data_IF_606186023594
#
_entry.id   IF_606186023594
#
_cell.length_a   1.000
_cell.length_b   1.000
_cell.length_c   1.000
_cell.angle_alpha   90.00
_cell.angle_beta   90.00
_cell.angle_gamma   90.00
#
_symmetry.space_group_name_H-M   'P 1'
#
loop_
_entity.id
_entity.type
_entity.pdbx_description
1 polymer ?
#
# COMPACT_ATOMS: atom_id res chain seq x y z
N UNK A 1 -4.88 -3.52 -11.09
CA UNK A 1 -4.84 -1.79 -10.53
C UNK A 1 -5.39 -2.75 -9.47
N UNK A 2 -4.41 -1.89 -7.86
CA UNK A 2 -4.53 -2.34 -6.84
C UNK A 2 -5.93 -1.17 -5.92
N UNK A 3 -7.24 -1.87 -5.39
CA UNK A 3 -8.11 -1.32 -4.76
C UNK A 3 -7.82 -2.07 -3.47
N UNK A 4 -8.29 -0.89 -2.58
CA UNK A 4 -8.28 -1.05 -1.07
C UNK A 4 -10.21 -1.63 -0.50
N UNK A 5 -10.26 -2.35 0.48
CA UNK A 5 -10.97 -2.38 0.42
C UNK A 5 -12.05 -1.04 1.25
N UNK A 6 -13.48 -1.02 1.00
CA UNK A 6 -14.29 -0.35 1.57
C UNK A 6 -14.47 0.23 2.77
N UNK A 7 -13.86 -1.14 3.95
CA UNK A 7 -13.78 -0.99 4.90
C UNK A 7 -12.48 -0.26 5.34
N UNK A 8 -11.53 -0.75 4.82
CA UNK A 8 -10.10 0.15 5.00
C UNK A 8 -9.87 1.62 4.17
N UNK A 9 -10.45 1.80 3.12
CA UNK A 9 -10.92 3.27 3.33
C UNK A 9 -11.79 3.77 4.67
N UNK A 10 -12.97 3.36 4.86
CA UNK A 10 -13.65 4.19 5.66
C UNK A 10 -12.84 4.19 6.80
N UNK A 11 -11.97 3.58 7.60
CA UNK A 11 -11.26 3.35 8.88
C UNK A 11 -9.86 3.87 8.12
N UNK A 12 -9.19 4.65 7.16
CA UNK A 12 -8.36 5.31 6.78
C UNK A 12 -9.04 6.87 7.42
N UNK A 13 -9.85 7.16 6.95
CA UNK A 13 -10.52 8.91 6.87
C UNK A 13 -10.64 8.69 8.45
N UNK A 14 -11.28 7.57 9.14
CA UNK A 14 -11.77 7.67 10.59
C UNK A 14 -10.38 7.92 11.27
N UNK A 15 -9.12 7.50 10.63
CA UNK A 15 -7.91 7.48 11.36
C UNK A 15 -7.45 8.80 11.24
N UNK A 16 -7.54 9.56 10.00
CA UNK A 16 -7.22 10.47 9.46
C UNK A 16 -7.55 11.71 10.21
N UNK A 17 -9.08 11.51 10.19
CA UNK A 17 -9.94 13.00 10.85
C UNK A 17 -9.50 13.10 12.22
N UNK A 18 -9.26 12.09 13.19
CA UNK A 18 -8.94 11.87 14.73
C UNK A 18 -7.47 11.86 14.69
N UNK A 19 -6.49 11.70 13.63
CA UNK A 19 -5.35 12.35 13.53
C UNK A 19 -5.18 13.96 13.76
N UNK A 20 -5.91 14.26 13.00
CA UNK A 20 -6.26 15.97 12.36
C UNK A 20 -6.62 16.45 14.05
N UNK A 21 -7.71 15.97 14.41
CA UNK A 21 -7.89 16.55 15.53
C UNK A 21 -7.16 16.00 17.07
N UNK A 22 -6.08 14.89 17.02
CA UNK A 22 -5.07 15.00 18.42
C UNK A 22 -4.13 15.79 17.24
N UNK A 23 -3.73 16.13 16.01
CA UNK A 23 -2.47 17.40 15.95
C UNK A 23 -3.08 18.49 16.49
N UNK A 24 -4.26 19.40 15.96
CA UNK A 24 -4.91 20.14 16.53
C UNK A 24 -5.09 20.68 17.82
N UNK A 25 -5.24 19.91 18.50
CA UNK A 25 -5.52 19.67 20.39
C UNK A 25 -3.60 20.03 20.57
N UNK A 26 -2.62 19.19 20.33
CA UNK A 26 -1.64 19.84 20.64
C UNK A 26 -0.53 20.63 20.24
N UNK A 27 -1.45 21.31 18.84
CA UNK A 27 -1.04 22.69 18.96
C UNK A 27 -1.55 23.53 19.37
N UNK A 28 -2.39 23.55 19.50
CA UNK A 28 -3.54 25.02 20.11
C UNK A 28 -3.73 25.04 21.61
N UNK A 29 -3.16 23.36 22.55
CA UNK A 29 -2.92 23.29 23.11
C UNK A 29 -4.42 23.68 24.19
N UNK A 30 -5.81 23.63 23.55
CA UNK A 30 -6.94 23.88 23.62
C UNK A 30 -7.65 22.33 23.56
N UNK A 31 -7.80 21.67 24.48
CA UNK A 31 -8.64 20.70 24.86
C UNK A 31 -10.28 20.94 24.85
N UNK A 32 -11.19 20.90 23.75
CA UNK A 32 -12.22 21.22 23.40
C UNK A 32 -13.27 20.97 24.57
N UNK A 33 -13.71 21.66 25.56
CA UNK A 33 -14.44 22.08 26.31
C UNK A 33 -15.80 21.48 26.21
N UNK A 34 -16.40 21.19 25.06
CA UNK A 34 -17.45 20.95 24.68
C UNK A 34 -16.79 19.94 23.94
N UNK A 35 -16.66 17.95 23.43
CA UNK A 35 -16.88 17.39 22.40
C UNK A 35 -18.29 17.10 21.92
N UNK A 36 -19.04 18.05 21.30
CA UNK A 36 -20.09 17.80 21.27
C UNK A 36 -20.80 16.61 20.33
N UNK A 37 -20.05 16.24 19.87
CA UNK A 37 -19.75 15.04 18.66
C UNK A 37 -20.23 13.64 19.36
N UNK A 38 -19.92 13.64 20.92
CA UNK A 38 -19.70 12.41 21.99
C UNK A 38 -20.80 12.67 22.77
N UNK A 39 -21.51 13.56 23.27
CA UNK A 39 -22.46 13.74 24.23
C UNK A 39 -22.07 13.80 25.44
N UNK A 40 -20.72 13.78 25.45
CA UNK A 40 -20.14 14.10 27.08
C UNK A 40 -19.58 15.60 27.34
N UNK A 41 -20.31 15.15 28.36
CA UNK A 41 -20.07 17.08 29.13
C UNK A 41 -18.67 16.83 29.85
N UNK A 42 -17.65 17.42 29.24
CA UNK A 42 -16.45 16.67 30.36
C UNK A 42 -16.01 18.05 31.15
N UNK A 43 -16.89 19.00 31.70
CA UNK A 43 -16.79 20.33 32.54
C UNK A 43 -15.34 20.06 33.86
N UNK A 44 -15.74 19.09 34.14
CA UNK A 44 -15.14 18.58 35.33
C UNK A 44 -13.96 17.98 34.95
N UNK A 45 -12.92 17.39 33.98
CA UNK A 45 -11.65 17.41 33.87
C UNK A 45 -10.97 17.07 32.35
N UNK A 46 -10.23 18.11 32.05
CA UNK A 46 -10.06 18.37 31.24
C UNK A 46 -8.87 17.21 30.66
N UNK A 47 -7.89 17.13 31.54
CA UNK A 47 -6.70 15.50 31.63
C UNK A 47 -7.76 14.59 30.89
N UNK A 48 -8.86 14.10 31.53
CA UNK A 48 -9.20 12.70 31.17
C UNK A 48 -10.08 12.38 29.89
N UNK A 49 -10.13 14.20 29.05
CA UNK A 49 -10.54 13.89 27.79
C UNK A 49 -9.35 13.56 27.20
N UNK A 50 -8.26 14.43 27.41
CA UNK A 50 -6.88 14.14 26.47
C UNK A 50 -6.51 12.55 26.44
N UNK A 51 -6.13 11.85 27.45
CA UNK A 51 -6.16 10.49 28.10
C UNK A 51 -7.17 9.70 26.99
N UNK A 52 -8.64 9.76 27.45
CA UNK A 52 -9.62 9.23 26.22
C UNK A 52 -9.61 9.27 24.88
N UNK A 53 -9.23 10.71 24.27
CA UNK A 53 -8.96 10.58 23.04
C UNK A 53 -7.91 9.90 22.03
N UNK A 54 -6.79 10.27 23.30
CA UNK A 54 -5.17 9.54 23.17
C UNK A 54 -5.36 7.81 22.94
N UNK A 55 -6.76 7.22 23.44
CA UNK A 55 -6.82 6.20 23.70
C UNK A 55 -7.61 5.66 22.24
N UNK A 56 -8.55 5.93 22.06
CA UNK A 56 -9.51 5.84 21.39
C UNK A 56 -8.42 5.66 19.97
N UNK A 57 -7.84 6.96 19.43
CA UNK A 57 -6.69 7.05 18.59
C UNK A 57 -5.98 6.06 18.50
N UNK A 58 -5.61 5.66 19.23
CA UNK A 58 -4.35 4.10 19.43
C UNK A 58 -5.39 2.77 18.95
N UNK A 59 -6.29 2.99 19.51
CA UNK A 59 -7.05 1.90 19.18
C UNK A 59 -7.31 2.03 17.86
N UNK A 60 -8.16 2.70 17.33
CA UNK A 60 -8.41 3.03 15.60
C UNK A 60 -6.82 2.89 14.68
N UNK A 61 -5.71 3.54 15.05
CA UNK A 61 -4.72 3.60 14.30
C UNK A 61 -4.10 1.63 14.39
N UNK A 62 -4.45 1.10 15.69
CA UNK A 62 -3.50 -0.38 15.65
C UNK A 62 -5.07 -0.85 15.09
N UNK A 63 -6.05 -1.01 15.19
CA UNK A 63 -6.84 -1.28 13.82
C UNK A 63 -6.87 -1.30 12.63
N UNK A 64 -6.53 -0.19 12.19
CA UNK A 64 -5.82 0.02 10.62
C UNK A 64 -4.90 -0.50 10.19
N UNK A 65 -4.17 -0.31 11.26
CA UNK A 65 -2.45 -1.28 11.21
C UNK A 65 -2.53 -2.07 10.54
N UNK A 66 -3.46 -3.11 11.62
CA UNK A 66 -3.32 -4.87 11.36
C UNK A 66 -4.34 -4.87 10.36
N UNK A 67 -5.27 -4.51 9.58
CA UNK A 67 -6.22 -4.34 8.71
C UNK A 67 -5.55 -4.17 7.18
N UNK A 68 -4.81 -3.03 7.15
CA UNK A 68 -3.79 -2.28 6.10
C UNK A 68 -2.78 -3.68 5.82
N UNK A 69 -1.91 -4.23 7.02
CA UNK A 69 -1.13 -5.45 7.25
C UNK A 69 -1.67 -6.42 6.21
N UNK A 70 -2.71 -7.25 6.24
CA UNK A 70 -3.35 -8.27 6.23
C UNK A 70 -3.97 -7.78 4.54
N UNK A 71 -4.42 -6.86 4.20
CA UNK A 71 -4.56 -6.51 2.90
C UNK A 71 -3.21 -6.75 1.94
N UNK A 72 -1.80 -5.95 2.74
CA UNK A 72 -0.67 -6.53 1.81
C UNK A 72 -0.43 -7.75 2.01
N UNK A 73 -0.46 -8.19 3.19
CA UNK A 73 -0.09 -9.85 2.72
C UNK A 73 -0.97 -10.79 1.79
N UNK A 74 -2.51 -10.77 1.67
CA UNK A 74 -3.29 -11.29 0.84
C UNK A 74 -2.79 -10.76 -0.70
N UNK A 75 -2.08 -9.82 -0.85
CA UNK A 75 -2.09 -9.58 -2.26
C UNK A 75 -0.69 -9.61 -2.64
N UNK A 76 0.38 -9.86 -1.78
CA UNK A 76 1.67 -10.24 -1.66
C UNK A 76 1.76 -11.88 -2.09
N UNK A 77 0.88 -12.52 -1.34
CA UNK A 77 0.48 -13.93 -1.47
C UNK A 77 0.54 -14.18 -2.82
N UNK A 78 0.32 -14.01 -3.86
CA UNK A 78 -0.27 -14.42 -5.27
C UNK A 78 2.07 -14.12 -6.14
N UNK A 79 2.76 -13.14 -5.49
CA UNK A 79 3.66 -13.05 -5.66
C UNK A 79 4.55 -13.72 -4.90
N UNK A 80 4.45 -13.83 -3.87
CA UNK A 80 5.37 -14.70 -3.04
C UNK A 80 5.34 -16.13 -3.27
N UNK A 81 4.24 -16.95 -3.35
CA UNK A 81 3.61 -18.40 -4.67
C UNK A 81 4.59 -17.86 -5.42
N UNK A 82 4.43 -17.61 -6.47
CA UNK A 82 5.31 -17.37 -8.19
C UNK A 82 6.36 -17.39 -7.90
N UNK A 83 6.74 -16.44 -6.84
CA UNK A 83 8.30 -16.42 -6.38
C UNK A 83 9.27 -17.54 -5.94
N UNK A 84 8.08 -18.02 -4.82
CA UNK A 84 8.57 -19.27 -4.74
C UNK A 84 8.38 -20.76 -5.50
N UNK A 85 7.80 -20.27 -6.73
CA UNK A 85 7.25 -20.99 -7.82
C UNK A 85 8.07 -21.27 -9.02
N UNK A 86 9.04 -20.07 -8.93
CA UNK A 86 9.94 -20.26 -10.02
C UNK A 86 10.93 -20.94 -9.95
N UNK A 87 11.22 -21.57 -8.61
CA UNK A 87 12.11 -22.97 -8.30
C UNK A 87 11.34 -24.36 -8.08
N UNK A 88 9.94 -24.55 -8.87
CA UNK A 88 8.89 -25.37 -8.85
C UNK A 88 9.75 -26.10 -10.35
N UNK A 89 10.21 -27.39 -10.48
CA UNK A 89 10.90 -27.88 -11.85
C UNK A 89 9.82 -29.03 -12.38
N UNK A 90 8.89 -29.36 -13.20
CA UNK A 90 8.19 -30.26 -13.95
C UNK A 90 9.09 -32.00 -13.34
N UNK A 91 8.51 -32.70 -12.85
CA UNK A 91 9.47 -34.16 -12.26
C UNK A 91 9.86 -35.21 -13.42
N UNK A 92 9.03 -34.92 -14.93
CA UNK A 92 10.06 -35.38 -16.05
C UNK A 92 10.91 -35.08 -17.03
N UNK A 93 10.88 -33.43 -17.16
CA UNK A 93 11.98 -32.87 -17.94
C UNK A 93 12.59 -32.03 -16.68
N UNK A 94 12.55 -31.66 -15.63
CA UNK A 94 13.70 -30.99 -14.56
C UNK A 94 13.24 -29.15 -15.12
N UNK A 95 12.25 -28.83 -16.31
CA UNK A 95 12.12 -27.53 -16.53
C UNK A 95 11.29 -26.66 -15.93
N UNK A 96 11.92 -25.37 -15.41
CA UNK A 96 11.09 -24.27 -14.55
C UNK A 96 10.14 -23.88 -15.62
N UNK A 97 8.75 -23.10 -15.02
CA UNK A 97 7.68 -22.90 -15.81
C UNK A 97 8.50 -21.54 -16.85
N UNK A 98 9.36 -20.89 -16.33
CA UNK A 98 10.25 -19.89 -17.30
C UNK A 98 11.02 -20.44 -18.64
N UNK A 99 11.31 -21.56 -17.91
CA UNK A 99 12.45 -22.50 -19.23
C UNK A 99 11.17 -22.69 -20.50
N UNK A 100 10.21 -23.15 -19.83
CA UNK A 100 9.16 -23.89 -20.44
C UNK A 100 8.20 -23.04 -21.54
N UNK A 101 8.04 -21.94 -20.98
CA UNK A 101 7.81 -20.57 -21.60
C UNK A 101 8.65 -19.96 -22.88
N UNK A 102 10.09 -20.13 -22.36
CA UNK A 102 11.22 -19.74 -23.51
C UNK A 102 11.49 -20.56 -24.30
N UNK A 103 11.36 -21.89 -24.21
CA UNK A 103 11.48 -22.93 -25.29
C UNK A 103 9.85 -23.04 -26.46
N UNK A 104 9.20 -23.24 -25.29
CA UNK A 104 7.08 -22.51 -26.37
C UNK A 104 7.91 -21.07 -27.40
N UNK A 105 8.12 -20.01 -26.68
CA UNK A 105 8.67 -19.18 -27.89
C UNK A 105 9.60 -19.15 -28.66
N UNK A 106 10.50 -19.87 -28.13
CA UNK A 106 11.86 -20.64 -29.17
C UNK A 106 11.41 -21.44 -30.43
N UNK A 107 9.78 -22.34 -30.19
CA UNK A 107 9.62 -23.28 -30.87
C UNK A 107 9.21 -22.48 -31.77
N UNK A 108 7.98 -21.56 -31.15
CA UNK A 108 7.03 -21.06 -31.98
C UNK A 108 7.56 -20.01 -32.99
N UNK A 109 9.11 -19.62 -32.80
CA UNK A 109 9.57 -18.84 -33.64
C UNK A 109 10.46 -20.22 -34.78
N UNK A 110 10.67 -20.97 -34.73
CA UNK A 110 11.18 -21.61 -35.52
C UNK A 110 10.36 -22.03 -36.58
N UNK A 111 9.13 -22.44 -36.30
CA UNK A 111 8.39 -22.92 -37.03
C UNK A 111 7.74 -21.89 -38.03
N UNK A 112 7.51 -20.16 -37.55
CA UNK A 112 7.10 -18.91 -38.14
C UNK A 112 8.20 -18.62 -38.86
N UNK A 113 9.61 -18.59 -38.74
CA UNK A 113 10.51 -18.34 -39.19
C UNK A 113 11.43 -18.79 -40.52
N UNK A 114 11.34 -20.23 -40.45
CA UNK A 114 12.14 -20.78 -41.48
C UNK A 114 11.95 -20.35 -42.72
N UNK A 115 11.02 -19.94 -43.29
CA UNK A 115 10.39 -19.63 -44.64
C UNK A 115 10.42 -17.47 -44.70
N UNK A 116 11.00 -17.23 -43.82
CA UNK A 116 10.74 -15.75 -44.13
C UNK A 116 12.04 -15.14 -43.65
N UNK A 117 12.61 -16.17 -42.87
CA UNK A 117 14.22 -15.17 -42.46
C UNK A 117 14.91 -14.55 -43.64
N UNK A 118 15.06 -13.13 -43.11
CA UNK A 118 16.37 -12.40 -44.23
C UNK A 118 14.87 -11.72 -45.11
N UNK A 119 13.63 -11.59 -44.93
CA UNK A 119 12.68 -10.62 -46.01
C UNK A 119 11.97 -9.90 -45.24
N UNK A 120 11.76 -8.49 -46.12
CA UNK A 120 11.08 -7.26 -45.17
C UNK A 120 9.97 -7.92 -44.31
N UNK A 121 8.97 -8.69 -44.78
CA UNK A 121 7.78 -9.22 -44.28
C UNK A 121 8.14 -10.09 -42.74
N UNK A 122 9.13 -10.64 -42.75
CA UNK A 122 10.13 -11.58 -41.61
C UNK A 122 10.78 -10.14 -40.32
N UNK A 123 11.13 -9.57 -40.98
CA UNK A 123 11.84 -7.99 -39.97
C UNK A 123 11.24 -7.33 -39.54
N UNK A 124 9.63 -7.05 -40.10
CA UNK A 124 8.58 -6.27 -39.56
C UNK A 124 7.73 -7.28 -38.46
N UNK A 125 7.70 -8.38 -38.83
CA UNK A 125 7.19 -9.29 -37.50
C UNK A 125 7.88 -9.15 -36.32
N UNK A 126 9.59 -9.00 -36.48
CA UNK A 126 10.54 -8.79 -35.32
C UNK A 126 10.00 -8.03 -34.51
N UNK A 127 9.86 -6.97 -35.07
CA UNK A 127 9.77 -5.42 -34.96
C UNK A 127 8.73 -5.43 -33.55
N UNK A 128 7.04 -5.76 -34.84
CA UNK A 128 6.47 -6.01 -33.85
C UNK A 128 6.20 -6.91 -32.62
N UNK A 129 6.52 -7.90 -32.56
CA UNK A 129 7.11 -8.57 -31.36
C UNK A 129 8.05 -7.90 -30.30
N UNK A 130 9.08 -7.43 -30.82
CA UNK A 130 9.99 -6.77 -29.87
C UNK A 130 9.12 -5.24 -29.15
N UNK A 131 8.16 -4.48 -30.22
CA UNK A 131 7.51 -3.72 -29.41
C UNK A 131 6.62 -3.91 -28.30
N UNK A 132 5.92 -5.34 -28.61
CA UNK A 132 4.89 -6.14 -27.87
C UNK A 132 5.68 -6.29 -26.80
N UNK A 133 6.50 -6.78 -26.75
CA UNK A 133 7.46 -7.30 -25.75
C UNK A 133 7.78 -5.80 -24.75
N UNK A 134 8.31 -4.79 -25.39
CA UNK A 134 8.67 -3.67 -25.00
C UNK A 134 7.50 -3.16 -24.08
N UNK A 135 6.48 -2.63 -24.65
CA UNK A 135 4.83 -2.90 -24.20
C UNK A 135 4.63 -3.58 -22.94
N UNK A 136 4.81 -4.61 -23.21
CA UNK A 136 3.95 -5.35 -21.90
C UNK A 136 4.93 -5.23 -20.60
N UNK A 137 6.67 -5.18 -20.91
CA UNK A 137 7.47 -4.79 -19.87
C UNK A 137 7.20 -3.38 -19.17
N UNK A 138 6.92 -2.15 -20.08
CA UNK A 138 6.55 -0.91 -19.44
C UNK A 138 5.46 -0.62 -18.67
N UNK A 139 4.59 -1.51 -19.42
CA UNK A 139 3.23 -1.52 -18.59
C UNK A 139 3.32 -2.36 -17.67
N UNK A 140 3.97 -3.46 -17.18
CA UNK A 140 3.71 -4.55 -16.12
C UNK A 140 4.97 -3.37 -14.92
N UNK A 141 6.42 -2.65 -15.62
CA UNK A 141 6.57 -1.72 -14.54
C UNK A 141 5.64 -0.57 -14.30
N UNK A 142 4.82 0.46 -15.31
CA UNK A 142 3.94 1.09 -14.56
C UNK A 142 2.81 1.05 -13.42
N UNK A 143 2.37 -0.68 -14.01
CA UNK A 143 1.45 -0.68 -12.76
C UNK A 143 2.28 -1.46 -11.62
N UNK A 144 3.29 -1.83 -11.45
CA UNK A 144 4.27 -1.88 -10.11
C UNK A 144 4.67 -0.49 -9.55
N UNK A 145 4.78 0.42 -10.62
CA UNK A 145 5.22 1.98 -9.82
C UNK A 145 3.99 2.31 -9.19
N UNK A 146 2.70 2.53 -9.71
CA UNK A 146 1.24 2.84 -9.38
C UNK A 146 0.32 2.03 -8.19
N UNK A 147 1.21 0.61 -8.10
CA UNK A 147 0.38 -0.05 -6.86
C UNK A 147 1.86 0.05 -5.80
N UNK A 148 3.00 0.73 -5.89
CA UNK A 148 3.86 0.97 -5.14
C UNK A 148 3.49 1.98 -4.11
N UNK A 149 3.23 3.57 -5.25
CA UNK A 149 2.27 4.48 -5.34
C UNK A 149 1.51 4.72 -4.36
N UNK A 150 0.79 3.69 -4.62
CA UNK A 150 -0.56 3.69 -3.45
C UNK A 150 -0.29 2.95 -2.26
N UNK A 151 0.71 1.73 -2.49
CA UNK A 151 0.95 1.76 -0.73
C UNK A 151 1.81 3.05 0.18
N UNK A 152 2.33 3.44 -0.04
CA UNK A 152 2.83 4.73 0.42
C UNK A 152 1.64 5.67 1.07
N UNK A 153 1.03 6.11 0.07
CA UNK A 153 -0.16 6.90 0.04
C UNK A 153 -1.24 6.81 0.75
N UNK A 154 -1.84 5.55 0.68
CA UNK A 154 -3.06 4.82 1.57
C UNK A 154 -2.65 4.47 2.58
N UNK A 155 -1.60 3.13 2.75
CA UNK A 155 -0.89 2.70 4.02
C UNK A 155 0.34 3.07 4.55
N UNK A 156 1.18 3.29 4.20
CA UNK A 156 2.03 4.13 4.97
C UNK A 156 1.84 5.71 5.45
N UNK A 157 1.65 6.49 4.80
CA UNK A 157 1.29 8.01 5.16
C UNK A 157 0.06 7.84 6.41
N UNK A 158 -1.05 7.48 6.35
CA UNK A 158 -1.75 7.44 7.02
C UNK A 158 -1.44 6.69 8.33
N UNK A 159 -0.45 5.79 8.59
CA UNK A 159 -0.13 5.18 10.07
C UNK A 159 1.03 5.95 10.38
N UNK A 160 2.20 6.46 9.43
CA UNK A 160 3.38 7.50 9.96
C UNK A 160 2.59 8.52 10.73
N UNK A 161 1.57 9.27 9.72
CA UNK A 161 0.93 9.92 10.54
C UNK A 161 0.26 10.17 11.37
N UNK A 162 -0.91 9.30 11.73
CA UNK A 162 -1.35 8.88 12.84
C UNK A 162 -0.01 8.46 14.18
N UNK A 163 0.39 7.92 13.70
CA UNK A 163 1.78 7.77 14.76
C UNK A 163 2.02 9.15 15.63
N UNK A 164 2.93 9.97 14.17
CA UNK A 164 3.33 11.08 14.69
C UNK A 164 2.58 11.88 15.40
N UNK A 165 0.90 12.19 14.75
CA UNK A 165 -0.06 12.42 15.95
C UNK A 165 -0.25 12.19 17.31
N UNK A 166 -0.49 10.46 17.45
CA UNK A 166 -0.05 10.18 18.95
C UNK A 166 0.51 10.82 19.68
N UNK A 167 2.09 10.52 19.06
CA UNK A 167 3.02 11.20 19.94
C UNK A 167 2.99 12.56 20.70
N UNK A 168 2.64 13.13 19.47
CA UNK A 168 2.27 14.71 19.54
C UNK A 168 1.23 14.86 20.37
N UNK A 169 0.28 14.27 20.69
CA UNK A 169 -0.93 14.39 21.41
C UNK A 169 0.17 13.80 22.94
N UNK A 170 0.45 12.99 23.24
CA UNK A 170 0.81 12.20 24.16
C UNK A 170 1.91 13.04 25.19
N UNK A 171 2.60 13.66 24.51
CA UNK A 171 4.11 14.51 24.47
C UNK A 171 3.11 15.91 25.10
N UNK A 172 2.30 16.20 24.78
CA UNK A 172 1.07 17.50 25.17
C UNK A 172 0.50 17.27 26.44
N UNK A 173 0.16 15.52 26.62
CA UNK A 173 -0.66 15.38 27.38
C UNK A 173 0.78 15.15 29.23
N UNK A 174 1.49 14.67 28.69
CA UNK A 174 2.26 14.42 29.91
C UNK A 174 3.45 15.46 30.55
N UNK A 175 4.00 16.45 29.56
CA UNK A 175 4.53 17.35 29.69
C UNK A 175 4.03 18.89 29.66
N UNK A 176 2.91 19.22 28.68
CA UNK A 176 2.35 20.11 28.87
C UNK A 176 2.62 20.78 27.38
N UNK A 177 4.05 20.75 26.76
CA UNK A 177 4.45 21.14 25.65
C UNK A 177 4.12 21.35 24.64
N UNK A 178 3.50 22.35 24.05
CA UNK A 178 2.75 22.92 22.94
C UNK A 178 4.25 23.07 21.99
N UNK A 179 3.52 21.72 20.80
CA UNK A 179 4.37 21.71 19.68
C UNK A 179 4.29 22.91 18.74
N UNK A 180 4.95 23.69 19.35
CA UNK A 180 5.46 24.88 17.91
C UNK A 180 6.41 24.42 16.84
N UNK A 181 5.87 24.60 15.25
CA UNK A 181 6.37 24.59 14.16
C UNK A 181 7.25 25.74 14.30
N UNK A 182 8.36 26.07 14.49
CA UNK A 182 9.60 26.74 14.07
C UNK A 182 10.63 26.67 13.55
#
# INVERSE_FOLDING_TARGET
MFKISEEVQKLKTHTLTLSGIALFISITAALPEKIAIIGLDLSGSKETVGWFLLIILSYFLLKFSVLSIFEVVKKALPRWISYKGKDLRGDVIMLSEKEIHDEYERQSQHHVNEDLLGTLTGEAADIERKRNKLDRDYKSKFVAAYNLWLYISDILFPIVFGCFCSWALYHFLEYGVVFKFT
#
